data_IF_325616741844
#
_entry.id   IF_325616741844
#
_cell.length_a   1.000
_cell.length_b   1.000
_cell.length_c   1.000
_cell.angle_alpha   90.00
_cell.angle_beta   90.00
_cell.angle_gamma   90.00
#
_symmetry.space_group_name_H-M   'P 1'
#
loop_
_entity.id
_entity.type
_entity.pdbx_description
1 polymer ?
#
# COMPACT_ATOMS: atom_id res chain seq x y z
N UNK A 1 -13.41 -20.30 -23.25
CA UNK A 1 -12.76 -20.53 -21.37
C UNK A 1 -12.84 -18.94 -21.06
N UNK A 2 -13.47 -18.36 -20.23
CA UNK A 2 -13.67 -16.70 -20.14
C UNK A 2 -12.31 -16.51 -18.84
N UNK A 3 -11.99 -15.24 -19.05
CA UNK A 3 -11.27 -14.68 -18.05
C UNK A 3 -11.35 -14.86 -16.49
N UNK A 4 -10.63 -14.93 -15.79
CA UNK A 4 -11.46 -14.90 -14.28
C UNK A 4 -11.52 -13.75 -13.13
N UNK A 5 -10.58 -12.68 -13.87
CA UNK A 5 -10.67 -11.20 -13.11
C UNK A 5 -11.85 -10.54 -14.09
N UNK A 6 -12.51 -11.06 -13.53
CA UNK A 6 -14.06 -9.61 -13.61
C UNK A 6 -13.90 -9.24 -12.01
N UNK A 7 -13.17 -7.94 -12.45
CA UNK A 7 -12.89 -6.98 -11.67
C UNK A 7 -13.79 -6.17 -11.40
N UNK A 8 -14.50 -6.32 -10.31
CA UNK A 8 -16.39 -5.83 -10.00
C UNK A 8 -16.05 -4.29 -9.60
N UNK A 9 -15.68 -3.75 -10.91
CA UNK A 9 -16.13 -2.16 -10.72
C UNK A 9 -17.52 -2.47 -10.12
N UNK A 10 -17.69 -0.98 -9.35
CA UNK A 10 -18.91 -0.89 -8.49
C UNK A 10 -19.39 -1.53 -7.43
N UNK A 11 -19.01 -2.58 -6.78
CA UNK A 11 -19.64 -3.11 -5.41
C UNK A 11 -18.17 -2.36 -4.13
N UNK A 12 -18.75 -1.43 -4.03
CA UNK A 12 -17.86 -0.97 -2.55
C UNK A 12 -17.23 0.36 -2.58
N UNK A 13 -17.67 0.90 -4.01
CA UNK A 13 -17.18 2.32 -3.77
C UNK A 13 -18.06 3.43 -3.96
N UNK A 14 -18.16 3.83 -2.80
CA UNK A 14 -18.67 5.70 -3.25
C UNK A 14 -18.23 6.63 -3.79
N UNK A 15 -18.62 7.57 -4.75
CA UNK A 15 -18.15 8.55 -5.01
C UNK A 15 -19.14 10.07 -5.20
N UNK A 16 -17.85 10.73 -5.01
CA UNK A 16 -18.53 12.45 -4.63
C UNK A 16 -17.79 13.34 -5.34
N UNK A 17 -18.55 14.41 -5.98
CA UNK A 17 -17.79 15.96 -6.59
C UNK A 17 -17.31 16.76 -5.09
N UNK A 18 -16.24 17.04 -4.82
CA UNK A 18 -15.79 18.02 -3.90
C UNK A 18 -15.08 19.23 -4.85
N UNK A 19 -15.36 19.94 -4.18
CA UNK A 19 -14.62 21.51 -4.63
C UNK A 19 -13.53 21.55 -3.37
N UNK A 20 -12.10 21.41 -4.04
CA UNK A 20 -10.85 21.95 -2.74
C UNK A 20 -10.02 22.62 -3.83
N UNK A 21 -9.37 23.30 -2.66
CA UNK A 21 -7.81 24.28 -3.45
C UNK A 21 -8.75 24.84 -4.43
N UNK A 22 -9.47 25.61 -5.13
CA UNK A 22 -10.36 26.27 -5.89
C UNK A 22 -10.28 25.00 -7.13
N UNK A 23 -10.01 24.00 -7.11
CA UNK A 23 -10.73 22.85 -8.03
C UNK A 23 -11.28 22.20 -7.36
N UNK A 24 -12.23 21.42 -9.10
CA UNK A 24 -13.17 20.48 -8.77
C UNK A 24 -12.55 19.10 -8.80
N UNK A 25 -12.52 18.64 -7.80
CA UNK A 25 -11.82 16.83 -7.59
C UNK A 25 -12.68 15.89 -7.22
N UNK A 26 -12.84 14.77 -7.63
CA UNK A 26 -13.57 13.72 -7.68
C UNK A 26 -13.05 12.45 -6.70
N UNK A 27 -13.70 12.38 -5.71
CA UNK A 27 -13.15 11.66 -4.32
C UNK A 27 -14.12 10.09 -4.37
N UNK A 28 -13.39 9.23 -4.79
CA UNK A 28 -13.75 8.00 -4.04
C UNK A 28 -13.23 7.08 -2.80
N UNK A 29 -14.37 6.76 -2.25
CA UNK A 29 -14.29 5.77 -0.76
C UNK A 29 -14.71 4.73 -1.27
N UNK A 30 -13.97 3.44 -0.54
CA UNK A 30 -14.06 2.00 -1.11
C UNK A 30 -12.90 1.49 0.14
N UNK A 31 -13.64 0.15 0.69
CA UNK A 31 -12.25 -0.58 1.24
C UNK A 31 -11.58 0.05 2.57
N UNK A 32 -12.16 1.19 2.61
CA UNK A 32 -11.47 1.61 4.04
C UNK A 32 -10.31 3.01 3.60
N UNK A 33 -9.92 3.25 1.99
CA UNK A 33 -9.34 4.23 1.97
C UNK A 33 -10.21 5.09 1.32
N UNK A 34 -9.82 6.36 1.26
CA UNK A 34 -10.39 7.41 0.31
C UNK A 34 -8.71 8.01 -0.68
N UNK A 35 -9.24 7.90 -2.05
CA UNK A 35 -8.92 8.43 -2.97
C UNK A 35 -9.85 9.93 -4.03
N UNK A 36 -8.38 10.75 -4.35
CA UNK A 36 -8.59 12.07 -4.54
C UNK A 36 -8.03 12.08 -5.86
N UNK A 37 -8.79 12.31 -7.08
CA UNK A 37 -8.31 13.20 -8.53
C UNK A 37 -8.86 14.47 -8.82
N UNK A 38 -7.94 14.88 -9.43
CA UNK A 38 -8.82 16.70 -9.63
C UNK A 38 -9.25 16.15 -11.05
N UNK A 39 -10.55 17.24 -11.44
CA UNK A 39 -11.07 16.32 -12.56
C UNK A 39 -10.38 17.33 -13.97
N UNK A 40 -9.92 16.92 -14.97
CA UNK A 40 -9.70 17.33 -16.15
C UNK A 40 -10.32 18.72 -16.89
N UNK A 41 -9.75 19.14 -17.63
CA UNK A 41 -10.92 20.21 -18.52
C UNK A 41 -11.42 19.12 -19.70
N UNK A 42 -12.89 19.35 -19.25
CA UNK A 42 -13.44 19.03 -20.66
C UNK A 42 -13.73 17.49 -20.14
N UNK A 43 -12.86 16.93 -18.88
CA UNK A 43 -13.53 15.84 -18.46
C UNK A 43 -14.90 15.44 -17.61
N UNK A 44 -15.53 14.22 -18.43
CA UNK A 44 -16.72 14.09 -17.06
C UNK A 44 -16.30 13.68 -15.56
N UNK A 45 -16.93 14.10 -14.64
CA UNK A 45 -16.94 13.52 -13.00
C UNK A 45 -16.68 12.23 -13.22
N UNK A 46 -17.75 11.05 -14.12
CA UNK A 46 -17.43 9.59 -14.07
C UNK A 46 -16.70 9.33 -14.70
N UNK A 47 -15.56 10.00 -15.91
CA UNK A 47 -14.43 9.64 -16.52
C UNK A 47 -13.33 10.09 -15.29
N UNK A 48 -13.20 11.02 -14.62
CA UNK A 48 -12.49 11.06 -13.74
C UNK A 48 -12.31 10.14 -12.72
N UNK A 49 -13.84 9.31 -12.16
CA UNK A 49 -13.81 8.36 -11.56
C UNK A 49 -13.38 7.15 -11.69
N UNK A 50 -13.91 6.95 -12.58
CA UNK A 50 -12.99 5.62 -13.35
C UNK A 50 -11.39 5.84 -13.62
N UNK A 51 -10.77 6.55 -14.19
CA UNK A 51 -9.35 7.12 -14.03
C UNK A 51 -9.00 6.70 -12.86
N UNK A 52 -9.34 7.52 -11.80
CA UNK A 52 -8.68 6.90 -10.36
C UNK A 52 -9.03 5.74 -9.72
N UNK A 53 -10.80 4.91 -10.04
CA UNK A 53 -9.78 3.24 -9.91
C UNK A 53 -8.84 2.73 -10.63
N UNK A 54 -9.14 3.01 -11.53
CA UNK A 54 -8.12 1.95 -12.70
C UNK A 54 -6.58 2.73 -12.21
N UNK A 55 -6.53 3.56 -11.55
CA UNK A 55 -4.95 4.49 -11.17
C UNK A 55 -4.67 3.28 -9.80
N UNK A 56 -5.54 2.99 -9.21
CA UNK A 56 -4.90 2.24 -8.02
C UNK A 56 -5.45 1.00 -7.84
N UNK A 57 -6.15 0.47 -8.94
CA UNK A 57 -5.67 -1.07 -9.05
C UNK A 57 -4.69 -1.17 -9.60
N UNK A 58 -4.60 -0.15 -10.93
CA UNK A 58 -2.76 -0.36 -11.55
C UNK A 58 -1.72 -0.77 -10.29
N UNK A 59 -1.86 0.15 -9.39
CA UNK A 59 -0.76 0.40 -8.28
C UNK A 59 -0.81 -1.00 -7.29
N UNK A 60 -2.22 -1.30 -7.31
CA UNK A 60 -2.53 -2.65 -6.39
C UNK A 60 -1.96 -3.88 -6.91
N UNK A 61 -1.99 -3.88 -8.25
CA UNK A 61 -1.52 -5.13 -9.05
C UNK A 61 0.42 -4.87 -9.19
N UNK A 62 0.74 -3.63 -8.73
CA UNK A 62 2.13 -3.68 -9.26
C UNK A 62 3.01 -3.73 -8.00
N UNK A 63 2.16 -3.34 -6.56
CA UNK A 63 2.70 -3.88 -5.47
C UNK A 63 2.70 -5.32 -5.38
N UNK A 64 1.63 -5.97 -5.48
CA UNK A 64 1.60 -7.36 -5.79
C UNK A 64 2.47 -7.94 -6.28
N UNK A 65 2.72 -7.68 -7.69
CA UNK A 65 3.76 -8.33 -8.10
C UNK A 65 5.21 -7.87 -7.74
N UNK A 66 5.47 -6.64 -7.71
CA UNK A 66 6.71 -6.27 -6.45
C UNK A 66 6.81 -7.23 -5.32
N UNK A 67 5.90 -7.66 -4.52
CA UNK A 67 5.86 -8.28 -3.21
C UNK A 67 5.98 -9.95 -3.38
N UNK A 68 5.79 -10.18 -4.48
CA UNK A 68 5.53 -11.39 -5.05
C UNK A 68 6.73 -12.04 -5.69
N UNK A 69 7.88 -10.93 -6.46
CA UNK A 69 9.31 -10.89 -6.67
C UNK A 69 10.55 -11.22 -6.16
N UNK A 70 9.81 -10.72 -4.32
CA UNK A 70 10.55 -10.40 -3.13
C UNK A 70 10.29 -11.41 -2.41
N UNK A 71 9.36 -12.63 -2.38
CA UNK A 71 9.21 -13.50 -1.97
C UNK A 71 10.04 -14.73 -3.01
N UNK A 72 10.34 -14.53 -4.28
CA UNK A 72 11.35 -15.24 -4.88
C UNK A 72 12.45 -15.15 -4.64
N UNK A 73 13.21 -14.21 -4.38
CA UNK A 73 14.57 -13.47 -3.44
C UNK A 73 14.53 -14.18 -2.25
N UNK A 74 13.93 -14.36 -1.42
CA UNK A 74 13.96 -15.38 -0.19
C UNK A 74 14.14 -17.09 -0.13
N UNK A 75 15.27 -17.38 -0.89
CA UNK A 75 15.90 -18.96 -0.86
C UNK A 75 17.11 -18.34 -0.54
N UNK A 76 16.76 -18.25 1.05
CA UNK A 76 18.12 -17.60 2.02
C UNK A 76 19.03 -18.83 1.79
N UNK A 77 18.95 -20.26 1.25
CA UNK A 77 19.62 -21.68 0.49
C UNK A 77 20.94 -21.20 -0.12
N UNK A 78 20.78 -20.58 -0.99
CA UNK A 78 21.64 -20.54 -1.46
C UNK A 78 23.03 -19.30 -1.56
N UNK A 79 22.77 -18.71 -0.45
CA UNK A 79 24.20 -17.92 -0.04
C UNK A 79 24.99 -18.35 0.86
N UNK A 80 26.10 -18.69 0.43
CA UNK A 80 27.26 -19.33 1.54
C UNK A 80 27.49 -18.11 2.59
N UNK A 81 27.07 -18.22 3.47
CA UNK A 81 27.35 -17.29 4.89
C UNK A 81 28.92 -17.43 5.00
N UNK A 82 29.68 -16.79 4.97
CA UNK A 82 30.82 -16.36 5.57
C UNK A 82 30.80 -17.45 6.89
N UNK A 83 32.22 -17.92 7.12
CA UNK A 83 32.37 -18.30 8.27
C UNK A 83 31.74 -17.27 9.71
N UNK A 84 30.99 -17.64 10.63
CA UNK A 84 30.78 -16.48 11.43
C UNK A 84 32.07 -16.56 12.76
N UNK A 85 33.19 -17.19 12.24
CA UNK A 85 34.65 -16.73 13.04
C UNK A 85 35.48 -15.80 13.34
N UNK A 86 34.50 -14.29 12.73
CA UNK A 86 35.93 -13.38 12.29
C UNK A 86 34.35 -12.07 12.58
N UNK A 87 33.22 -12.64 13.14
CA UNK A 87 32.07 -11.37 13.39
C UNK A 87 32.58 -10.76 14.25
N UNK A 88 33.19 -9.55 14.46
CA UNK A 88 33.22 -8.86 15.33
C UNK A 88 32.04 -8.51 15.89
N UNK A 89 31.91 -8.45 17.21
CA UNK A 89 30.53 -7.95 17.91
C UNK A 89 30.38 -6.52 17.68
N UNK A 90 29.66 -6.09 16.98
CA UNK A 90 29.46 -4.72 16.66
C UNK A 90 28.19 -4.23 17.80
N UNK A 91 28.72 -3.93 18.50
CA UNK A 91 28.38 -3.68 20.35
C UNK A 91 27.68 -2.50 19.96
N UNK A 92 26.60 -1.97 18.68
CA UNK A 92 25.97 -1.17 18.31
C UNK A 92 25.13 -0.66 19.90
N UNK A 93 25.80 0.15 20.70
CA UNK A 93 24.97 0.70 22.01
C UNK A 93 23.70 1.44 21.53
N UNK A 94 22.62 1.11 21.41
CA UNK A 94 21.17 2.11 21.58
C UNK A 94 20.16 1.10 21.65
N UNK A 95 19.79 0.13 22.41
CA UNK A 95 18.78 -0.17 22.67
C UNK A 95 18.07 0.42 24.06
N UNK A 96 17.41 1.60 23.91
CA UNK A 96 16.60 2.22 24.98
C UNK A 96 15.62 1.34 25.33
N UNK A 97 15.41 0.37 25.98
CA UNK A 97 14.63 -0.55 26.74
C UNK A 97 13.65 0.09 27.68
N UNK A 98 12.65 1.35 27.71
CA UNK A 98 11.79 1.20 28.53
C UNK A 98 10.54 0.66 29.45
N UNK A 99 11.54 -0.01 30.22
CA UNK A 99 10.47 -1.05 31.73
C UNK A 99 9.37 0.27 31.63
N UNK A 100 8.19 -1.13 31.22
CA UNK A 100 7.03 -0.51 31.96
C UNK A 100 6.55 -1.14 33.28
N UNK A 101 6.57 -0.45 34.46
CA UNK A 101 6.55 -0.49 35.67
C UNK A 101 4.84 -0.82 35.94
N UNK A 102 4.91 -2.24 35.80
CA UNK A 102 3.85 -2.74 36.31
C UNK A 102 2.88 -2.10 37.68
N UNK A 103 2.60 -1.48 37.87
CA UNK A 103 2.44 -1.02 39.07
C UNK A 103 1.25 -2.14 39.51
N UNK A 104 1.93 -2.87 40.43
CA UNK A 104 0.92 -3.94 41.25
C UNK A 104 0.63 -3.05 42.91
N UNK A 105 -0.15 -2.35 42.78
CA UNK A 105 -0.43 -2.04 44.41
C UNK A 105 -1.12 -3.01 44.92
N UNK A 106 -0.37 -3.37 46.91
CA UNK A 106 -1.04 -3.51 47.28
C UNK A 106 -2.17 -3.04 48.60
#
# INVERSE_FOLDING_TARGET
>A
MSNPFQLRWLQGWTFQIVLMEGKVQVEAQGFGICLRTALLHGESPSAAADRLVLAEDQRRQSLRNAWMRGQQTSNPSEMPLPPLEHAIPDISKSLVVVEQDLLTAV
#
